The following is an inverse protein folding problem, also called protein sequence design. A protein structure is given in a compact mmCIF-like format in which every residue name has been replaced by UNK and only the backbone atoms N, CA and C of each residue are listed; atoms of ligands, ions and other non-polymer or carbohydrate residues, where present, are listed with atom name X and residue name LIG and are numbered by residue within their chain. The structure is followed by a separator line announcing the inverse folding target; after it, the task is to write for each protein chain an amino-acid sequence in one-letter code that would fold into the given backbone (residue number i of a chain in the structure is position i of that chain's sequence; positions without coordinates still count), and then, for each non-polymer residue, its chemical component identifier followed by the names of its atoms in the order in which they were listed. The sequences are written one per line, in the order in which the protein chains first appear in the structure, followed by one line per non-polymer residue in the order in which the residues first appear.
data_IF_843057734411
#
_entry.id   IF_843057734411
#
_cell.length_a   1.000
_cell.length_b   1.000
_cell.length_c   1.000
_cell.angle_alpha   90.00
_cell.angle_beta   90.00
_cell.angle_gamma   90.00
#
_symmetry.space_group_name_H-M   'P 1'
#
loop_
_entity.id
_entity.type
_entity.pdbx_description
1 polymer ?
#
# COMPACT_ATOMS: atom_id res chain seq x y z
N UNK A 1 5.61 -4.36 9.48
CA UNK A 1 5.12 -3.86 10.94
C UNK A 1 5.01 -2.89 10.85
N UNK A 2 3.73 -2.31 9.96
CA UNK A 2 3.22 -1.03 9.46
C UNK A 2 1.72 -0.94 10.20
N UNK A 3 1.10 -1.79 10.28
CA UNK A 3 -0.36 -1.82 10.65
C UNK A 3 -0.32 -2.17 12.30
N UNK A 4 0.66 -2.85 12.81
CA UNK A 4 0.72 -2.71 14.35
C UNK A 4 1.51 -1.11 14.65
N UNK A 5 1.57 -0.53 13.83
CA UNK A 5 1.75 1.37 14.22
C UNK A 5 0.39 2.11 14.42
N UNK A 6 -0.63 1.44 13.84
CA UNK A 6 -2.22 2.03 13.92
C UNK A 6 -2.62 1.42 15.41
N UNK A 7 -2.88 0.14 15.37
CA UNK A 7 -3.30 -0.63 16.39
C UNK A 7 -2.43 -1.87 16.75
N UNK A 8 -2.30 -1.86 18.49
CA UNK A 8 -1.33 -3.07 18.49
C UNK A 8 -2.04 -3.80 20.34
N UNK A 9 -2.15 -4.92 19.90
CA UNK A 9 -3.08 -5.90 21.19
C UNK A 9 -2.32 -5.55 22.14
N UNK A 10 -0.86 -4.88 22.15
CA UNK A 10 0.01 -5.36 23.33
C UNK A 10 -0.65 -3.87 24.23
N UNK A 11 -1.17 -3.10 23.44
CA UNK A 11 -1.77 -1.51 24.26
C UNK A 11 -1.24 -0.49 24.02
N UNK A 12 -2.00 0.64 24.11
CA UNK A 12 -1.81 2.37 23.51
C UNK A 12 -0.32 2.60 23.28
N UNK A 13 0.46 2.39 24.66
CA UNK A 13 2.07 2.42 24.58
C UNK A 13 2.55 1.78 23.22
N UNK A 14 2.37 1.08 22.50
CA UNK A 14 3.07 0.32 21.07
C UNK A 14 2.61 1.30 20.12
N UNK A 15 1.53 1.96 20.42
CA UNK A 15 0.99 2.35 19.05
C UNK A 15 1.81 3.76 18.66
N UNK A 16 2.29 4.31 18.07
CA UNK A 16 3.13 5.13 17.35
C UNK A 16 2.66 6.58 16.42
N UNK A 17 1.71 7.39 17.32
CA UNK A 17 1.03 8.37 16.19
C UNK A 17 1.86 9.50 15.19
N UNK A 18 3.35 9.15 15.48
CA UNK A 18 4.76 10.12 14.91
C UNK A 18 4.55 9.40 13.74
N UNK A 19 4.99 8.03 13.72
CA UNK A 19 5.37 7.12 12.74
C UNK A 19 4.68 6.27 11.84
N UNK A 20 3.29 6.57 12.05
CA UNK A 20 2.25 5.32 11.40
C UNK A 20 1.58 6.14 10.05
N UNK A 21 2.58 7.56 9.59
CA UNK A 21 1.77 7.90 8.50
C UNK A 21 3.44 7.84 7.68
N UNK A 22 3.31 7.53 6.45
CA UNK A 22 4.21 7.32 5.17
C UNK A 22 3.55 7.55 4.11
N UNK A 23 4.71 8.58 3.09
CA UNK A 23 4.47 8.84 1.65
C UNK A 23 5.43 7.39 1.15
N UNK A 24 4.16 7.05 -0.28
CA UNK A 24 4.51 5.96 -0.79
C UNK A 24 4.93 6.91 -2.53
N UNK A 25 5.27 5.90 -3.74
CA UNK A 25 5.28 5.71 -4.71
C UNK A 25 4.60 4.74 -5.48
N UNK A 26 3.87 4.94 -6.08
CA UNK A 26 3.30 4.18 -7.22
C UNK A 26 3.57 4.29 -8.70
N UNK A 27 4.43 3.19 -9.04
CA UNK A 27 4.71 3.30 -10.03
C UNK A 27 4.20 2.82 -11.20
N UNK A 28 3.70 2.98 -12.46
CA UNK A 28 2.64 2.19 -13.10
C UNK A 28 4.09 1.82 -14.58
N UNK A 29 4.81 0.48 -14.37
CA UNK A 29 5.56 -0.01 -15.66
C UNK A 29 4.40 -0.37 -17.05
N UNK A 30 5.31 0.01 -17.67
CA UNK A 30 4.96 -0.71 -19.67
C UNK A 30 5.30 -2.29 -19.58
N UNK A 31 4.75 -2.60 -20.22
CA UNK A 31 5.16 -4.42 -20.50
C UNK A 31 6.96 -4.53 -20.70
N UNK A 32 8.15 -3.63 -21.05
CA UNK A 32 9.07 -3.81 -20.77
C UNK A 32 9.68 -3.24 -20.23
N UNK A 33 8.70 -3.27 -18.64
CA UNK A 33 9.42 -2.36 -17.16
C UNK A 33 9.76 -1.71 -17.13
N UNK A 34 9.63 -0.22 -18.18
CA UNK A 34 9.74 0.95 -17.90
C UNK A 34 8.69 1.45 -17.16
N UNK A 35 9.02 2.68 -16.25
CA UNK A 35 7.93 3.34 -15.24
C UNK A 35 7.21 4.07 -16.85
N UNK A 36 6.34 4.15 -16.67
CA UNK A 36 5.22 4.54 -17.60
C UNK A 36 4.70 5.73 -16.86
N UNK A 37 4.31 5.92 -15.56
CA UNK A 37 3.72 6.91 -14.94
C UNK A 37 4.12 6.26 -13.73
N UNK A 38 4.24 7.91 -12.28
CA UNK A 38 4.07 7.24 -11.03
C UNK A 38 3.04 8.28 -10.14
N UNK A 39 2.90 8.60 -9.04
CA UNK A 39 1.93 8.83 -8.17
C UNK A 39 2.56 8.67 -7.08
N UNK A 40 2.77 10.14 -6.55
CA UNK A 40 3.66 10.32 -5.34
C UNK A 40 1.85 10.24 -4.19
N UNK A 41 2.12 9.66 -3.13
CA UNK A 41 0.94 9.03 -2.47
C UNK A 41 0.94 9.62 -1.20
N UNK A 42 -0.04 10.81 0.02
CA UNK A 42 1.04 11.28 0.31
C UNK A 42 0.26 10.90 1.85
N UNK A 43 0.95 10.86 3.31
CA UNK A 43 0.81 10.45 4.64
C UNK A 43 -0.24 9.06 4.82
N UNK A 44 0.00 8.70 3.80
CA UNK A 44 -0.75 6.87 4.10
C UNK A 44 -0.82 6.28 5.47
N UNK A 45 -1.79 5.48 5.67
CA UNK A 45 -1.41 4.58 6.94
C UNK A 45 -2.69 3.61 6.33
N UNK A 46 -2.48 2.40 6.93
CA UNK A 46 -2.82 1.06 7.17
C UNK A 46 -4.26 1.38 7.76
N UNK A 47 -5.71 1.15 7.14
CA UNK A 47 -7.16 1.14 7.66
C UNK A 47 -7.53 -0.37 8.13
N UNK A 48 -6.62 -1.52 7.07
CA UNK A 48 -7.23 -2.93 7.29
C UNK A 48 -6.39 -3.35 6.82
N UNK A 49 -6.14 -4.42 7.56
CA UNK A 49 -5.08 -5.95 7.36
C UNK A 49 -6.01 -7.17 7.38
N UNK A 50 -5.69 -7.91 6.08
CA UNK A 50 -6.44 -9.23 6.15
C UNK A 50 -4.79 -10.55 5.87
N UNK A 51 -4.17 -11.01 7.16
CA UNK A 51 -2.97 -11.78 6.53
C UNK A 51 -3.76 -12.97 5.85
N UNK A 52 -4.42 -13.83 6.20
CA UNK A 52 -5.08 -14.62 5.40
C UNK A 52 -6.61 -14.56 4.67
N UNK A 53 -6.95 -15.18 3.75
CA UNK A 53 -8.35 -15.24 3.35
C UNK A 53 -9.19 -16.22 4.02
N UNK A 54 -10.51 -16.63 3.74
CA UNK A 54 -11.20 -17.47 4.85
C UNK A 54 -10.66 -18.82 4.36
N UNK A 55 -10.51 -19.63 5.12
CA UNK A 55 -10.14 -21.09 5.67
C UNK A 55 -11.31 -21.77 5.23
N UNK A 56 -11.82 -21.86 4.15
CA UNK A 56 -12.79 -22.85 4.32
C UNK A 56 -12.25 -24.33 3.24
N UNK A 57 -12.36 -25.68 3.61
CA UNK A 57 -11.99 -26.31 2.99
C UNK A 57 -13.00 -26.31 1.25
N UNK A 58 -14.21 -25.89 1.55
CA UNK A 58 -14.93 -26.45 0.26
C UNK A 58 -14.75 -25.24 -0.60
N UNK A 59 -13.85 -24.05 -0.48
CA UNK A 59 -13.66 -22.87 -1.27
C UNK A 59 -12.75 -23.12 -2.12
N UNK A 60 -12.49 -21.75 -3.18
CA UNK A 60 -11.90 -22.18 -4.39
C UNK A 60 -10.97 -20.80 -3.77
N UNK A 61 -10.25 -20.33 -2.55
CA UNK A 61 -9.85 -19.12 -2.22
C UNK A 61 -8.37 -19.36 -2.35
N UNK A 62 -7.42 -18.36 -3.01
CA UNK A 62 -5.91 -18.45 -3.19
C UNK A 62 -5.71 -17.10 -2.17
N UNK A 63 -4.44 -18.22 -1.18
CA UNK A 63 -3.81 -17.30 -0.02
C UNK A 63 -3.60 -16.11 -0.91
N UNK A 64 -3.98 -15.19 -0.28
CA UNK A 64 -3.37 -13.10 -0.87
C UNK A 64 -3.37 -13.02 0.35
N UNK A 65 -2.57 -12.16 1.05
CA UNK A 65 -2.85 -11.01 1.97
C UNK A 65 -3.25 -9.65 1.50
N UNK A 66 -3.90 -8.83 2.06
CA UNK A 66 -4.18 -7.90 1.54
C UNK A 66 -4.38 -6.88 2.70
N UNK A 67 -3.85 -5.24 2.21
CA UNK A 67 -4.04 -4.23 2.93
C UNK A 67 -4.31 -3.07 2.45
N UNK A 68 -5.38 -2.73 3.10
CA UNK A 68 -6.01 -1.28 2.90
C UNK A 68 -4.91 -0.41 3.09
N UNK A 69 -4.71 0.67 2.46
CA UNK A 69 -3.69 2.16 2.81
C UNK A 69 -5.19 3.35 2.15
N UNK A 70 -5.27 3.88 3.32
CA UNK A 70 -5.95 6.04 3.24
C UNK A 70 -5.15 6.28 2.87
N UNK A 71 -5.05 7.57 2.29
CA UNK A 71 -4.06 8.55 2.30
C UNK A 71 -5.04 10.26 2.46
N UNK A 72 -4.13 11.07 2.79
CA UNK A 72 -4.50 12.45 2.70
C UNK A 72 -4.92 13.37 1.92
N UNK A 73 -3.91 12.74 0.55
CA UNK A 73 -3.77 13.33 -0.76
C UNK A 73 -2.71 12.30 -2.14
N UNK A 74 -3.21 12.38 -2.84
CA UNK A 74 -2.03 12.00 -4.20
C UNK A 74 -1.58 13.05 -4.96
N UNK A 75 -0.50 13.02 -5.97
CA UNK A 75 -0.36 13.91 -7.10
C UNK A 75 0.45 12.86 -8.46
N UNK A 76 0.38 12.90 -9.67
CA UNK A 76 0.99 12.18 -10.49
C UNK A 76 2.10 13.22 -10.21
N UNK A 77 3.16 12.33 -10.55
CA UNK A 77 4.61 13.03 -10.82
C UNK A 77 4.83 13.14 -12.26
N UNK A 78 5.22 14.44 -12.56
CA UNK A 78 4.74 15.10 -13.87
C UNK A 78 6.49 14.99 -14.18
N UNK A 79 7.31 14.82 -13.75
CA UNK A 79 9.20 14.52 -14.38
C UNK A 79 9.11 12.94 -14.83
N UNK A 80 7.85 11.77 -14.45
CA UNK A 80 7.63 10.41 -15.29
C UNK A 80 6.98 10.93 -16.41
N UNK A 81 8.08 11.21 -17.75
CA UNK A 81 6.90 11.12 -19.20
C UNK A 81 7.12 9.63 -19.75
N UNK A 82 5.44 9.42 -20.57
CA UNK A 82 5.65 8.09 -20.71
C UNK A 82 6.94 7.43 -21.79
N UNK A 83 7.47 6.21 -22.15
CA UNK A 83 8.37 6.28 -22.97
C UNK A 83 7.98 5.86 -24.25
N UNK A 84 8.66 6.48 -25.31
CA UNK A 84 8.65 6.55 -27.13
C UNK A 84 8.18 4.18 -27.05
N UNK A 85 7.35 3.95 -27.30
CA UNK A 85 7.77 2.67 -27.67
C UNK A 85 8.43 2.29 -28.94
N UNK A 86 9.43 1.69 -28.59
CA UNK A 86 10.68 1.56 -29.86
C UNK A 86 9.88 -0.17 -30.13
#
# INVERSE_FOLDING_TARGET
NWANLIYNTDGDMAISLEKFRKDIIIELLNEQGVVAKAYKVYRCWVSDYQALPELDANAHAVAIEHLVLQNEGWERDPAVTEPKQT
#
